data_IF_816362737811
#
_entry.id   IF_816362737811
#
_cell.length_a   1.000
_cell.length_b   1.000
_cell.length_c   1.000
_cell.angle_alpha   90.00
_cell.angle_beta   90.00
_cell.angle_gamma   90.00
#
_symmetry.space_group_name_H-M   'P 1'
#
loop_
_entity.id
_entity.type
_entity.pdbx_description
1 polymer ?
#
# COMPACT_ATOMS: atom_id res chain seq x y z
N UNK A 1 21.19 10.10 29.31
CA UNK A 1 20.41 10.03 28.88
C UNK A 1 20.06 10.80 27.60
N UNK A 2 20.45 10.38 26.29
CA UNK A 2 20.86 11.38 25.53
C UNK A 2 19.97 11.10 24.24
N UNK A 3 19.55 12.41 23.80
CA UNK A 3 18.19 12.78 22.96
C UNK A 3 17.65 11.94 21.56
N UNK A 4 19.34 10.77 21.48
CA UNK A 4 19.44 10.63 20.24
C UNK A 4 18.17 9.05 20.36
N UNK A 5 18.41 7.88 21.26
CA UNK A 5 17.80 6.53 21.61
C UNK A 5 16.35 6.63 21.31
N UNK A 6 15.36 8.40 22.21
CA UNK A 6 14.24 8.26 21.95
C UNK A 6 13.70 8.49 20.66
N UNK A 7 14.41 9.22 19.47
CA UNK A 7 14.27 8.97 18.52
C UNK A 7 14.34 8.05 17.50
N UNK A 8 15.33 6.56 17.53
CA UNK A 8 15.34 5.56 16.79
C UNK A 8 13.95 4.57 17.35
N UNK A 9 13.55 5.12 18.99
CA UNK A 9 12.57 4.32 18.91
C UNK A 9 11.00 4.40 18.23
N UNK A 10 10.88 5.72 18.15
CA UNK A 10 9.93 6.55 17.25
C UNK A 10 10.11 6.05 15.89
N UNK A 11 10.78 6.07 15.15
CA UNK A 11 11.41 5.37 13.82
C UNK A 11 10.80 3.78 13.68
N UNK A 12 11.42 3.43 15.00
CA UNK A 12 11.06 1.82 14.67
C UNK A 12 9.36 1.45 14.73
N UNK A 13 8.97 2.05 15.85
CA UNK A 13 7.34 2.08 15.93
C UNK A 13 6.86 2.38 14.66
N UNK A 14 6.98 3.65 14.20
CA UNK A 14 6.37 3.97 13.16
C UNK A 14 6.59 2.78 11.81
N UNK A 15 7.41 2.06 11.77
CA UNK A 15 7.92 1.00 10.85
C UNK A 15 7.22 -0.04 11.29
N UNK A 16 6.82 -0.36 12.54
CA UNK A 16 6.03 -1.74 12.65
C UNK A 16 4.58 -1.33 12.62
N UNK A 17 4.06 -0.08 13.00
CA UNK A 17 2.72 0.58 12.21
C UNK A 17 2.30 0.56 10.89
N UNK A 18 3.01 1.19 10.12
CA UNK A 18 3.15 0.71 9.00
C UNK A 18 3.44 -0.71 8.53
N UNK A 19 3.84 -1.78 8.74
CA UNK A 19 3.86 -3.63 8.42
C UNK A 19 2.61 -3.33 8.67
N UNK A 20 2.39 -3.30 10.10
CA UNK A 20 0.57 -3.99 10.25
C UNK A 20 -0.50 -3.21 9.66
N UNK A 21 -0.57 -1.95 9.11
CA UNK A 21 -1.60 -1.19 8.36
C UNK A 21 -1.31 -1.92 7.13
N UNK A 22 -0.17 -1.95 6.32
CA UNK A 22 0.09 -2.73 5.16
C UNK A 22 -0.55 -4.24 5.05
N UNK A 23 0.33 -5.25 5.98
CA UNK A 23 -0.54 -6.25 6.44
C UNK A 23 -2.34 -6.35 6.61
N UNK A 24 -2.90 -5.63 6.78
CA UNK A 24 -4.48 -5.32 7.36
C UNK A 24 -5.11 -5.08 6.22
N UNK A 25 -4.16 -4.05 4.92
CA UNK A 25 -4.72 -3.93 3.94
C UNK A 25 -4.68 -5.04 2.78
N UNK A 26 -3.73 -5.75 3.05
CA UNK A 26 -3.69 -6.71 1.94
C UNK A 26 -4.43 -7.72 2.17
N UNK A 27 -4.52 -8.14 3.84
CA UNK A 27 -5.72 -9.19 4.06
C UNK A 27 -7.10 -9.14 3.95
N UNK A 28 -7.35 -7.73 4.03
CA UNK A 28 -8.41 -6.99 4.04
C UNK A 28 -8.57 -7.27 2.35
N UNK A 29 -7.89 -6.53 1.31
CA UNK A 29 -8.19 -6.69 0.19
C UNK A 29 -8.69 -7.99 -0.33
N UNK A 30 -7.98 -9.12 -0.41
CA UNK A 30 -7.85 -10.25 -0.70
C UNK A 30 -9.13 -11.31 0.36
N UNK A 31 -9.28 -10.93 1.36
CA UNK A 31 -10.75 -11.35 2.07
C UNK A 31 -11.93 -10.87 1.41
N UNK A 32 -11.72 -9.76 1.02
CA UNK A 32 -13.02 -8.78 -0.10
C UNK A 32 -13.20 -9.42 -1.68
N UNK A 33 -12.12 -9.39 -2.18
CA UNK A 33 -11.94 -10.41 -3.38
C UNK A 33 -12.36 -11.58 -3.65
N UNK A 34 -12.05 -12.52 -2.20
CA UNK A 34 -12.61 -13.93 -2.45
C UNK A 34 -13.69 -14.19 -1.46
N UNK A 35 -14.33 -13.02 -0.86
CA UNK A 35 -15.76 -13.65 -0.38
C UNK A 35 -17.02 -12.77 -1.10
N UNK A 36 -16.62 -11.35 -2.01
CA UNK A 36 -17.41 -10.90 -2.60
C UNK A 36 -17.20 -10.69 -4.15
N UNK A 37 -16.35 -11.27 -4.54
CA UNK A 37 -16.23 -11.07 -6.16
C UNK A 37 -16.97 -12.62 -6.47
N UNK A 38 -17.49 -12.92 -8.00
CA UNK A 38 -17.52 -13.88 -8.14
C UNK A 38 -16.11 -13.73 -9.18
N UNK A 39 -15.55 -15.34 -9.36
CA UNK A 39 -14.21 -15.21 -9.83
C UNK A 39 -13.84 -14.97 -11.29
N UNK A 40 -15.19 -14.52 -12.21
CA UNK A 40 -15.05 -14.15 -13.17
C UNK A 40 -14.43 -12.33 -13.20
N UNK A 41 -15.20 -11.72 -12.04
CA UNK A 41 -14.46 -10.07 -12.01
C UNK A 41 -13.75 -9.80 -11.09
N UNK A 42 -13.11 -10.46 -10.58
CA UNK A 42 -12.00 -10.70 -10.22
C UNK A 42 -9.98 -10.21 -11.17
N UNK A 43 -10.53 -10.44 -12.15
CA UNK A 43 -9.29 -10.26 -13.49
C UNK A 43 -9.62 -8.71 -13.70
N UNK A 44 -11.08 -8.72 -13.98
CA UNK A 44 -11.55 -7.15 -14.43
C UNK A 44 -11.07 -5.97 -13.49
N UNK A 45 -11.50 -6.17 -12.19
CA UNK A 45 -11.13 -5.37 -11.18
C UNK A 45 -9.63 -5.62 -10.50
N UNK A 46 -8.69 -6.51 -10.74
CA UNK A 46 -7.48 -6.58 -10.89
C UNK A 46 -6.47 -5.63 -11.98
N UNK A 47 -7.46 -5.72 -13.45
CA UNK A 47 -7.17 -5.15 -14.40
C UNK A 47 -7.35 -3.53 -14.24
N UNK A 48 -7.73 -3.24 -13.87
CA UNK A 48 -8.67 -2.17 -13.22
C UNK A 48 -7.67 -1.48 -12.39
N UNK A 49 -7.44 -2.12 -10.88
CA UNK A 49 -6.53 -1.50 -10.38
C UNK A 49 -5.02 -1.48 -10.93
N UNK A 50 -4.50 -2.22 -11.56
CA UNK A 50 -3.54 -2.17 -12.26
C UNK A 50 -3.15 -0.84 -13.28
N UNK A 51 -4.50 -0.81 -14.16
CA UNK A 51 -4.57 0.43 -15.15
C UNK A 51 -4.19 1.91 -14.14
N UNK A 52 -5.03 2.29 -13.42
CA UNK A 52 -4.61 3.00 -12.02
C UNK A 52 -3.22 3.06 -11.51
N UNK A 53 -2.57 2.66 -10.99
CA UNK A 53 -1.34 2.12 -10.43
C UNK A 53 -0.42 2.34 -11.39
N UNK A 54 -0.55 1.95 -12.68
CA UNK A 54 0.32 2.16 -14.20
C UNK A 54 0.12 3.99 -14.62
N UNK A 55 -1.28 4.26 -14.64
CA UNK A 55 -1.07 5.72 -14.69
C UNK A 55 -0.55 6.77 -13.56
N UNK A 56 -0.73 5.64 -12.00
CA UNK A 56 -0.05 6.96 -10.80
C UNK A 56 1.03 7.23 -11.43
N UNK A 57 1.48 6.16 -11.55
CA UNK A 57 3.09 5.67 -11.75
C UNK A 57 3.69 6.76 -13.01
N UNK A 58 3.12 7.06 -14.17
CA UNK A 58 3.53 7.68 -15.25
C UNK A 58 3.39 8.99 -14.89
N UNK A 59 2.00 9.38 -13.94
CA UNK A 59 1.80 10.97 -13.45
C UNK A 59 3.05 11.39 -12.59
N UNK A 60 3.74 10.54 -11.58
CA UNK A 60 4.31 10.72 -10.83
C UNK A 60 6.36 11.19 -11.54
N UNK A 61 6.23 10.79 -12.91
CA UNK A 61 7.33 11.05 -13.82
C UNK A 61 7.79 12.67 -13.74
N UNK A 62 6.57 13.08 -14.21
CA UNK A 62 6.20 14.60 -14.73
C UNK A 62 6.85 15.66 -13.33
N UNK A 63 6.57 15.35 -12.17
CA UNK A 63 6.62 16.14 -10.97
C UNK A 63 8.48 16.33 -11.11
N UNK A 64 9.49 15.74 -11.41
CA UNK A 64 11.01 15.49 -11.08
C UNK A 64 11.45 16.32 -12.20
N UNK A 65 10.95 16.30 -13.29
CA UNK A 65 11.34 17.36 -14.21
C UNK A 65 11.18 18.99 -14.33
N UNK A 66 11.22 19.51 -13.30
CA UNK A 66 11.17 20.88 -12.98
C UNK A 66 12.27 21.64 -12.14
#
# INVERSE_FOLDING_TARGET
>A
MTKEEHKDDKRKIGGLLLMLRAGLVIAGAIGFMVGYLSQEQIPAIGALALIFIGAGASMKRKEESK
#
